data_IF_014962897785
#
_entry.id   IF_014962897785
#
_cell.length_a   1.000
_cell.length_b   1.000
_cell.length_c   1.000
_cell.angle_alpha   90.00
_cell.angle_beta   90.00
_cell.angle_gamma   90.00
#
_symmetry.space_group_name_H-M   'P 1'
#
loop_
_entity.id
_entity.type
_entity.pdbx_description
1 polymer ?
#
# COMPACT_ATOMS: atom_id res chain seq x y z
N UNK A 1 25.43 -6.36 -24.23
CA UNK A 1 25.23 -7.68 -24.22
C UNK A 1 24.33 -8.13 -25.18
N UNK A 2 24.26 -9.75 -25.23
CA UNK A 2 23.20 -10.12 -25.71
C UNK A 2 21.72 -9.37 -24.88
N UNK A 3 21.66 -9.32 -23.82
CA UNK A 3 20.27 -8.94 -23.05
C UNK A 3 20.06 -7.88 -23.71
N UNK A 4 21.05 -6.81 -23.71
CA UNK A 4 20.52 -5.34 -24.26
C UNK A 4 20.06 -5.54 -25.59
N UNK A 5 20.86 -6.28 -26.41
CA UNK A 5 20.51 -6.61 -28.18
C UNK A 5 19.21 -6.87 -28.43
N UNK A 6 18.67 -7.76 -27.00
CA UNK A 6 17.10 -8.43 -27.27
C UNK A 6 16.47 -7.50 -26.90
N UNK A 7 16.42 -6.30 -26.19
CA UNK A 7 15.57 -5.15 -26.06
C UNK A 7 15.18 -4.17 -27.73
N UNK A 8 16.53 -3.80 -27.73
CA UNK A 8 16.55 -3.11 -29.24
C UNK A 8 16.16 -3.92 -30.27
N UNK A 9 15.96 -5.31 -30.57
CA UNK A 9 15.46 -5.90 -31.37
C UNK A 9 13.92 -6.84 -31.45
N UNK A 10 13.47 -6.51 -30.12
CA UNK A 10 11.69 -6.72 -30.19
C UNK A 10 11.66 -7.21 -28.70
N UNK A 11 12.53 -7.69 -27.84
CA UNK A 11 11.85 -8.30 -26.87
C UNK A 11 11.23 -6.57 -25.74
N UNK A 12 10.34 -7.43 -25.26
CA UNK A 12 9.67 -6.55 -24.17
C UNK A 12 10.09 -6.45 -22.63
N UNK A 13 10.81 -7.52 -22.44
CA UNK A 13 11.49 -7.13 -21.23
C UNK A 13 12.69 -8.24 -21.30
N UNK A 14 14.03 -8.59 -20.59
CA UNK A 14 14.89 -9.52 -20.48
C UNK A 14 14.93 -9.29 -19.15
N UNK A 15 15.09 -10.86 -18.96
CA UNK A 15 15.99 -11.04 -17.35
C UNK A 15 17.27 -11.89 -17.78
N UNK A 16 18.23 -12.09 -17.14
CA UNK A 16 19.62 -12.72 -16.38
C UNK A 16 19.84 -13.76 -15.13
N UNK A 17 19.62 -15.11 -15.06
CA UNK A 17 19.69 -15.81 -14.31
C UNK A 17 20.87 -15.70 -13.91
N UNK A 18 21.48 -15.20 -12.71
CA UNK A 18 22.71 -15.78 -12.11
C UNK A 18 22.13 -16.80 -11.38
N UNK A 19 22.98 -18.03 -11.76
CA UNK A 19 22.86 -19.18 -10.81
C UNK A 19 23.99 -19.38 -9.90
N UNK A 20 23.91 -18.82 -8.42
CA UNK A 20 24.75 -19.42 -7.70
C UNK A 20 25.13 -21.30 -7.73
N UNK A 21 26.35 -21.39 -8.21
CA UNK A 21 26.42 -22.87 -8.33
C UNK A 21 27.67 -23.13 -8.21
N UNK A 22 28.07 -24.18 -7.17
CA UNK A 22 29.24 -24.83 -7.04
C UNK A 22 29.34 -26.01 -8.04
N UNK A 23 29.61 -26.08 -9.26
CA UNK A 23 29.75 -26.77 -10.43
C UNK A 23 29.83 -26.40 -11.77
N UNK A 24 30.65 -27.24 -12.46
CA UNK A 24 31.37 -27.04 -13.45
C UNK A 24 31.08 -26.81 -14.88
N UNK A 25 29.46 -26.06 -14.79
CA UNK A 25 29.40 -25.18 -16.04
C UNK A 25 29.17 -23.56 -15.76
N UNK A 26 29.49 -23.00 -16.25
CA UNK A 26 29.32 -21.72 -16.43
C UNK A 26 28.36 -21.47 -17.57
N UNK A 27 27.04 -21.55 -17.77
CA UNK A 27 25.87 -21.30 -18.20
C UNK A 27 25.38 -20.09 -18.09
N UNK A 28 25.25 -19.06 -19.03
CA UNK A 28 24.51 -18.11 -18.41
C UNK A 28 22.77 -17.98 -19.29
N UNK A 29 21.86 -17.67 -18.16
CA UNK A 29 20.42 -17.79 -18.81
C UNK A 29 20.18 -16.57 -18.53
N UNK A 30 19.36 -16.36 -20.05
CA UNK A 30 18.57 -15.29 -20.46
C UNK A 30 16.99 -15.32 -20.60
N UNK A 31 16.05 -14.99 -19.75
CA UNK A 31 14.51 -15.14 -20.32
C UNK A 31 14.20 -13.62 -20.66
N UNK A 32 13.58 -13.94 -21.93
CA UNK A 32 12.91 -12.87 -22.63
C UNK A 32 11.48 -13.04 -23.08
N UNK A 33 10.70 -11.84 -22.94
CA UNK A 33 9.18 -11.66 -23.53
C UNK A 33 9.07 -11.18 -24.68
N UNK A 34 8.60 -11.52 -25.37
CA UNK A 34 8.27 -10.74 -27.06
C UNK A 34 6.78 -11.09 -26.84
N UNK A 35 5.66 -10.08 -27.75
CA UNK A 35 4.66 -9.75 -27.94
C UNK A 35 4.63 -10.90 -29.16
N UNK A 36 3.44 -11.58 -29.35
CA UNK A 36 2.70 -12.31 -30.38
C UNK A 36 3.40 -11.96 -31.61
N UNK A 37 3.37 -10.53 -31.94
CA UNK A 37 3.71 -9.96 -33.52
C UNK A 37 4.86 -10.31 -33.62
N UNK A 38 5.70 -10.20 -32.71
CA UNK A 38 7.38 -10.84 -33.09
C UNK A 38 7.48 -11.67 -33.89
N UNK A 39 8.55 -11.85 -34.56
CA UNK A 39 9.63 -13.15 -34.84
C UNK A 39 10.25 -13.37 -33.76
N UNK A 40 10.29 -13.92 -32.99
CA UNK A 40 11.21 -14.08 -31.88
C UNK A 40 12.47 -14.72 -32.38
N UNK A 41 12.82 -15.23 -33.65
CA UNK A 41 14.04 -15.76 -34.34
C UNK A 41 14.50 -14.85 -35.08
N UNK A 42 14.01 -14.10 -36.11
CA UNK A 42 14.35 -12.65 -36.32
C UNK A 42 15.12 -12.05 -34.96
N UNK A 43 14.06 -11.47 -33.96
CA UNK A 43 14.63 -11.00 -32.97
C UNK A 43 16.19 -11.45 -32.37
N UNK A 44 16.17 -12.42 -32.55
CA UNK A 44 17.49 -13.05 -31.74
C UNK A 44 18.51 -13.14 -32.28
N UNK A 45 18.65 -13.54 -33.70
CA UNK A 45 19.29 -13.50 -34.67
C UNK A 45 19.70 -12.00 -35.15
N UNK A 46 19.01 -10.98 -34.92
CA UNK A 46 19.43 -9.73 -35.47
C UNK A 46 20.43 -9.09 -34.16
N UNK A 47 19.79 -9.39 -32.67
CA UNK A 47 20.58 -9.57 -31.61
C UNK A 47 21.87 -9.71 -31.51
N UNK A 48 22.02 -11.06 -31.77
CA UNK A 48 23.28 -12.03 -31.96
C UNK A 48 24.49 -11.16 -33.05
N UNK A 49 23.88 -11.07 -34.29
CA UNK A 49 24.77 -10.20 -35.07
C UNK A 49 25.45 -8.88 -34.76
N UNK A 50 24.39 -8.37 -33.96
CA UNK A 50 24.66 -6.80 -33.55
C UNK A 50 25.74 -6.54 -32.95
N UNK A 51 25.99 -7.60 -31.99
CA UNK A 51 26.86 -7.81 -31.00
C UNK A 51 28.22 -8.95 -31.13
N UNK A 52 27.94 -9.50 -32.64
CA UNK A 52 29.32 -10.29 -33.43
C UNK A 52 29.51 -11.54 -32.76
N UNK A 53 28.32 -11.88 -32.44
CA UNK A 53 28.08 -13.45 -31.93
C UNK A 53 28.41 -14.60 -33.65
N UNK A 54 29.48 -15.90 -33.49
CA UNK A 54 29.51 -16.12 -34.66
C UNK A 54 28.60 -17.45 -34.67
N UNK A 55 27.59 -17.69 -33.43
CA UNK A 55 26.76 -18.73 -34.16
C UNK A 55 25.57 -18.39 -32.86
N UNK A 56 24.00 -18.86 -33.52
CA UNK A 56 22.77 -17.89 -32.94
C UNK A 56 23.13 -18.79 -31.46
N UNK A 57 22.63 -18.32 -30.22
CA UNK A 57 22.57 -19.27 -29.36
C UNK A 57 20.74 -20.09 -29.20
N UNK A 58 21.54 -21.63 -28.82
CA UNK A 58 20.66 -22.34 -28.36
C UNK A 58 19.36 -21.60 -27.64
N UNK A 59 17.89 -21.73 -28.09
CA UNK A 59 16.75 -21.15 -27.07
C UNK A 59 15.55 -22.17 -27.32
N UNK A 60 14.64 -21.85 -26.63
CA UNK A 60 13.40 -22.61 -26.39
C UNK A 60 12.22 -21.44 -26.42
N UNK A 61 11.22 -21.27 -27.54
CA UNK A 61 9.83 -20.22 -27.19
C UNK A 61 9.27 -21.28 -26.42
N UNK A 62 8.47 -20.80 -25.45
CA UNK A 62 6.79 -21.04 -24.95
C UNK A 62 6.17 -20.00 -25.33
N UNK A 63 5.29 -20.47 -26.27
CA UNK A 63 4.24 -19.77 -25.83
C UNK A 63 3.13 -19.88 -24.63
N UNK A 64 3.24 -18.83 -23.60
CA UNK A 64 2.51 -18.61 -22.81
C UNK A 64 0.79 -18.25 -23.27
N UNK A 65 -0.11 -19.28 -23.21
CA UNK A 65 -1.30 -18.43 -23.26
C UNK A 65 -1.50 -17.10 -22.38
N UNK A 66 -2.07 -16.13 -22.88
CA UNK A 66 -2.83 -15.01 -22.15
C UNK A 66 -3.70 -15.66 -20.97
N UNK A 67 -2.78 -16.43 -19.86
CA UNK A 67 -3.16 -16.80 -18.64
C UNK A 67 -4.31 -15.35 -17.96
N UNK A 68 -5.52 -15.46 -17.83
CA UNK A 68 -5.99 -14.55 -17.26
C UNK A 68 -5.67 -14.07 -15.80
N UNK A 69 -4.15 -14.01 -15.52
CA UNK A 69 -3.67 -14.07 -14.18
C UNK A 69 -4.17 -13.05 -13.29
N UNK A 70 -4.92 -12.03 -13.71
CA UNK A 70 -6.05 -11.14 -12.85
C UNK A 70 -7.29 -12.23 -12.75
N UNK A 71 -7.75 -12.70 -13.64
CA UNK A 71 -9.05 -13.65 -13.04
C UNK A 71 -8.06 -14.50 -11.56
N UNK A 72 -7.39 -15.44 -12.46
CA UNK A 72 -7.18 -16.48 -11.19
C UNK A 72 -6.35 -16.13 -9.60
N UNK A 73 -6.29 -14.51 -10.08
CA UNK A 73 -5.39 -14.15 -8.85
C UNK A 73 -6.96 -13.76 -8.10
N UNK A 74 -7.61 -12.89 -8.94
CA UNK A 74 -9.24 -12.58 -8.58
C UNK A 74 -9.95 -13.86 -7.74
N UNK A 75 -9.83 -14.76 -8.47
CA UNK A 75 -10.28 -16.38 -7.49
C UNK A 75 -9.80 -16.58 -6.71
N UNK A 76 -8.89 -16.37 -6.26
CA UNK A 76 -7.94 -16.75 -4.88
C UNK A 76 -8.07 -15.85 -3.41
N UNK A 77 -8.76 -14.55 -4.03
CA UNK A 77 -9.29 -13.75 -3.41
C UNK A 77 -11.29 -14.10 -2.34
N UNK A 78 -10.82 -14.24 -1.40
CA UNK A 78 -11.75 -14.68 -0.30
C UNK A 78 -12.57 -13.53 0.35
N UNK A 79 -13.70 -13.12 0.84
CA UNK A 79 -14.21 -12.48 1.65
C UNK A 79 -13.77 -12.70 2.88
N UNK A 80 -13.03 -12.23 3.67
CA UNK A 80 -11.93 -12.46 4.96
C UNK A 80 -13.26 -11.43 6.65
N UNK A 81 -13.61 -12.18 7.30
CA UNK A 81 -14.06 -12.18 8.49
C UNK A 81 -13.03 -11.60 9.34
N UNK A 82 -12.89 -10.05 10.02
CA UNK A 82 -12.39 -9.54 10.62
C UNK A 82 -12.47 -9.92 11.86
N UNK A 83 -14.11 -9.94 12.45
CA UNK A 83 -14.68 -10.15 13.86
C UNK A 83 -16.09 -10.02 13.53
N UNK A 84 -16.50 -10.69 14.60
CA UNK A 84 -17.95 -10.65 14.60
C UNK A 84 -18.50 -9.23 14.03
N UNK A 85 -19.80 -9.31 13.13
CA UNK A 85 -20.23 -8.34 12.52
C UNK A 85 -19.10 -7.49 11.20
N UNK A 86 -17.75 -7.69 11.05
CA UNK A 86 -16.84 -7.20 9.97
C UNK A 86 -16.60 -8.26 9.28
N UNK A 87 -16.64 -7.24 7.98
CA UNK A 87 -16.05 -8.86 6.79
C UNK A 87 -15.40 -7.27 5.86
N UNK A 88 -14.26 -8.03 4.99
CA UNK A 88 -13.33 -6.99 4.33
C UNK A 88 -13.83 -8.27 2.78
N UNK A 89 -14.18 -7.50 1.60
CA UNK A 89 -15.14 -8.21 0.49
C UNK A 89 -14.81 -7.58 -0.81
N UNK A 90 -13.82 -8.77 -1.28
CA UNK A 90 -13.58 -8.11 -2.45
C UNK A 90 -14.96 -7.90 -3.45
N UNK A 91 -14.26 -7.08 -4.27
CA UNK A 91 -15.67 -5.76 -5.43
C UNK A 91 -16.48 -7.29 -6.36
N UNK A 92 -15.60 -8.36 -6.71
CA UNK A 92 -16.45 -9.15 -7.35
C UNK A 92 -16.74 -10.53 -6.61
N UNK A 93 -16.86 -10.13 -5.50
CA UNK A 93 -17.54 -11.23 -4.32
C UNK A 93 -18.50 -10.36 -3.91
N UNK A 94 -20.39 -11.76 -3.23
CA UNK A 94 -21.01 -11.81 -2.40
C UNK A 94 -20.46 -11.25 -0.89
N UNK A 95 -20.97 -10.22 -0.44
CA UNK A 95 -20.74 -10.81 1.26
C UNK A 95 -21.09 -11.90 1.76
N UNK A 96 -20.66 -12.32 3.05
CA UNK A 96 -21.23 -14.16 3.64
C UNK A 96 -22.55 -13.66 4.34
N UNK A 97 -22.55 -12.20 4.60
CA UNK A 97 -23.13 -11.63 5.93
C UNK A 97 -23.74 -10.05 5.05
N UNK A 98 -24.59 -10.23 4.65
CA UNK A 98 -25.25 -8.77 4.45
C UNK A 98 -25.93 -7.60 5.63
N UNK A 99 -25.81 -8.43 6.53
CA UNK A 99 -26.62 -7.54 7.83
C UNK A 99 -25.16 -7.25 8.59
N UNK A 100 -23.85 -7.81 8.36
CA UNK A 100 -22.87 -7.03 9.24
C UNK A 100 -22.12 -5.83 8.24
N UNK A 101 -20.87 -4.91 9.02
CA UNK A 101 -20.37 -4.52 8.32
C UNK A 101 -19.59 -5.05 7.17
N UNK A 102 -19.90 -4.46 5.63
CA UNK A 102 -18.96 -5.05 4.62
C UNK A 102 -18.30 -3.65 4.09
N UNK A 103 -16.74 -3.88 4.15
CA UNK A 103 -15.75 -2.81 3.63
C UNK A 103 -15.33 -3.73 2.17
N UNK A 104 -15.98 -3.22 1.11
CA UNK A 104 -15.77 -3.63 -0.39
C UNK A 104 -14.65 -3.30 -0.69
N UNK A 105 -13.59 -3.75 -1.27
CA UNK A 105 -12.19 -3.87 -1.47
C UNK A 105 -12.03 -3.80 -2.92
N UNK A 106 -11.01 -3.51 -4.27
CA UNK A 106 -10.26 -4.06 -5.38
C UNK A 106 -8.73 -4.35 -4.27
N UNK A 107 -8.39 -5.35 -4.09
CA UNK A 107 -6.88 -5.90 -3.23
C UNK A 107 -6.21 -5.83 -4.54
N UNK A 108 -6.17 -5.87 -6.00
CA UNK A 108 -5.62 -5.75 -6.93
C UNK A 108 -4.73 -3.96 -7.37
N UNK A 109 -5.08 -2.97 -6.12
CA UNK A 109 -5.09 -1.59 -6.54
C UNK A 109 -4.11 -1.41 -5.40
N UNK A 110 -3.48 -1.87 -4.08
CA UNK A 110 -3.05 -1.41 -3.16
C UNK A 110 -2.68 -2.28 -1.67
N UNK A 111 -1.68 -2.49 -1.45
CA UNK A 111 -1.52 -2.72 0.14
C UNK A 111 -2.37 -2.63 1.19
N UNK A 112 -3.34 -3.77 1.30
CA UNK A 112 -4.09 -3.30 2.63
C UNK A 112 -5.59 -4.44 2.41
N UNK A 113 -5.27 -5.53 2.29
CA UNK A 113 -6.69 -6.58 1.38
C UNK A 113 -7.23 -6.82 2.94
N UNK A 114 -7.25 -6.40 4.41
CA UNK A 114 -7.34 -6.67 5.27
C UNK A 114 -7.24 -8.29 6.09
N UNK A 115 -6.41 -9.31 5.15
CA UNK A 115 -6.14 -10.72 5.44
C UNK A 115 -5.29 -10.65 6.82
N UNK A 116 -3.95 -9.68 6.62
CA UNK A 116 -2.74 -9.44 7.01
C UNK A 116 -2.88 -9.00 8.64
N UNK A 117 -2.42 -9.55 9.31
CA UNK A 117 -2.51 -9.60 10.65
C UNK A 117 -2.12 -7.90 11.47
N UNK A 118 -1.66 -7.44 10.66
CA UNK A 118 -1.18 -5.61 11.36
C UNK A 118 -2.34 -4.96 11.12
N UNK A 119 -3.51 -4.85 9.43
CA UNK A 119 -4.04 -4.61 9.79
C UNK A 119 -5.74 -4.86 9.82
N UNK A 120 -5.78 -6.20 10.59
CA UNK A 120 -6.87 -6.51 11.11
C UNK A 120 -6.75 -6.52 12.79
N UNK A 121 -5.44 -6.37 13.49
CA UNK A 121 -5.42 -5.68 14.87
C UNK A 121 -5.58 -4.48 14.56
N UNK A 122 -5.49 -3.14 13.88
CA UNK A 122 -5.85 -1.71 13.34
C UNK A 122 -7.02 -1.92 13.33
N UNK A 123 -8.09 -2.37 12.92
CA UNK A 123 -9.69 -2.54 12.82
C UNK A 123 -10.31 -3.10 13.82
N UNK A 124 -9.50 -4.30 14.72
CA UNK A 124 -10.27 -4.05 15.96
C UNK A 124 -9.74 -3.27 16.59
N UNK A 125 -8.63 -2.71 16.66
CA UNK A 125 -8.40 -1.20 17.60
C UNK A 125 -9.73 -0.22 17.10
N UNK A 126 -9.79 -0.39 15.89
CA UNK A 126 -10.24 1.19 15.51
C UNK A 126 -12.24 0.87 15.87
N UNK A 127 -12.66 -0.39 16.00
CA UNK A 127 -14.17 -0.58 16.14
C UNK A 127 -14.50 -0.40 17.89
N UNK A 128 -12.75 -0.53 18.64
CA UNK A 128 -13.05 -0.25 20.03
C UNK A 128 -13.28 1.41 20.17
N UNK A 129 -13.00 1.91 19.58
CA UNK A 129 -12.24 3.28 19.79
C UNK A 129 -13.59 4.31 19.04
N UNK A 130 -13.77 3.77 18.03
CA UNK A 130 -15.29 4.89 16.93
C UNK A 130 -16.48 4.83 17.57
N UNK A 131 -17.16 5.46 18.22
CA UNK A 131 -18.20 6.04 19.09
C UNK A 131 -19.25 6.76 18.55
N UNK A 132 -19.31 7.45 17.38
CA UNK A 132 -19.72 8.36 16.80
C UNK A 132 -19.48 9.88 16.89
N UNK A 133 -18.97 10.22 15.77
CA UNK A 133 -18.60 11.83 15.71
C UNK A 133 -16.66 12.00 15.90
N UNK A 134 -16.04 11.21 15.39
CA UNK A 134 -14.76 11.17 15.83
C UNK A 134 -14.25 11.74 14.49
N UNK A 135 -12.93 12.36 14.17
CA UNK A 135 -12.13 12.32 13.52
C UNK A 135 -10.97 11.97 13.23
N UNK A 136 -10.84 10.89 12.26
CA UNK A 136 -9.74 10.20 12.01
C UNK A 136 -9.09 10.55 11.06
N UNK A 137 -7.66 9.74 11.56
CA UNK A 137 -6.51 10.08 10.27
C UNK A 137 -5.97 8.66 10.45
N UNK A 138 -5.71 8.61 8.94
CA UNK A 138 -5.15 7.06 8.72
C UNK A 138 -3.65 7.43 7.96
N UNK A 139 -2.63 7.16 8.76
CA UNK A 139 -1.39 7.45 8.11
C UNK A 139 -0.75 6.71 7.47
N UNK A 140 -0.29 6.67 6.10
CA UNK A 140 -0.15 5.51 4.72
C UNK A 140 -0.89 4.68 4.92
N UNK A 141 -2.30 5.42 4.06
CA UNK A 141 -3.53 4.87 3.97
C UNK A 141 -3.83 4.24 3.07
N UNK A 142 -2.96 3.47 1.77
CA UNK A 142 -2.94 2.20 1.11
C UNK A 142 -3.99 2.29 0.50
N UNK A 143 -4.15 0.94 0.46
CA UNK A 143 -6.10 0.81 -0.18
C UNK A 143 -7.47 1.31 0.36
N UNK A 144 -7.08 2.25 1.71
CA UNK A 144 -8.10 3.16 2.41
C UNK A 144 -8.51 2.25 3.30
N UNK A 145 -8.53 1.26 3.25
CA UNK A 145 -9.13 0.08 4.62
C UNK A 145 -9.59 0.94 5.68
N UNK A 146 -8.33 1.33 6.23
CA UNK A 146 -9.12 1.99 8.12
C UNK A 146 -9.53 3.10 7.51
N UNK A 147 -9.51 4.13 7.06
CA UNK A 147 -10.28 5.13 6.47
C UNK A 147 -11.87 4.81 6.53
N UNK A 148 -11.94 4.06 5.55
CA UNK A 148 -13.38 3.52 5.22
C UNK A 148 -14.00 2.60 6.52
N UNK A 149 -13.07 1.64 7.14
CA UNK A 149 -13.63 1.14 8.35
C UNK A 149 -14.16 2.73 9.12
N UNK A 150 -13.41 3.28 9.66
CA UNK A 150 -13.98 4.60 10.73
C UNK A 150 -14.64 5.09 10.27
N UNK A 151 -15.12 5.57 9.06
CA UNK A 151 -16.54 6.48 8.48
C UNK A 151 -17.63 4.91 9.01
N UNK A 152 -17.17 3.12 8.60
CA UNK A 152 -18.46 2.69 8.56
C UNK A 152 -18.70 2.28 10.00
N UNK A 153 -17.98 2.92 11.14
CA UNK A 153 -18.27 2.88 12.69
C UNK A 153 -18.70 3.61 13.16
N UNK A 154 -18.87 4.48 12.81
CA UNK A 154 -19.73 6.43 12.68
C UNK A 154 -18.81 7.20 12.72
N UNK A 155 -17.49 7.30 12.75
CA UNK A 155 -16.28 8.61 12.44
C UNK A 155 -17.38 9.53 11.80
N UNK A 156 -17.59 10.87 12.03
CA UNK A 156 -18.13 12.30 11.43
C UNK A 156 -16.84 12.37 9.97
N UNK A 157 -15.60 12.22 10.36
CA UNK A 157 -14.65 12.64 9.20
C UNK A 157 -13.19 11.63 9.07
N UNK A 158 -12.99 11.17 7.93
CA UNK A 158 -11.74 10.76 8.47
C UNK A 158 -10.76 11.14 6.78
N UNK A 159 -9.65 11.11 7.17
CA UNK A 159 -8.51 11.81 6.57
C UNK A 159 -7.57 10.69 6.16
N UNK A 160 -7.23 10.32 4.67
CA UNK A 160 -5.99 9.43 4.41
C UNK A 160 -4.75 10.07 3.54
N UNK A 161 -3.59 9.61 4.38
CA UNK A 161 -2.65 10.10 3.64
C UNK A 161 -1.62 9.31 3.03
N UNK A 162 -0.79 9.33 2.17
CA UNK A 162 -0.27 8.37 1.93
C UNK A 162 0.95 8.57 0.59
N UNK A 163 2.10 8.69 0.34
CA UNK A 163 3.29 9.24 -0.52
C UNK A 163 3.35 8.90 -1.57
N UNK A 164 2.46 7.58 -2.29
CA UNK A 164 2.58 7.00 -2.88
C UNK A 164 0.77 7.50 -4.05
N UNK A 165 1.17 8.21 -5.03
CA UNK A 165 -0.12 8.37 -6.39
C UNK A 165 -0.82 7.18 -6.41
N UNK A 166 -0.35 6.21 -6.62
CA UNK A 166 -1.13 5.03 -6.70
C UNK A 166 -1.84 4.28 -5.50
N UNK A 167 -1.58 4.56 -4.29
CA UNK A 167 -2.31 4.18 -3.00
C UNK A 167 -3.74 5.33 -2.95
N UNK A 168 -3.18 6.55 -3.39
CA UNK A 168 -4.65 7.61 -3.32
C UNK A 168 -5.29 7.39 -4.29
N UNK A 169 -4.87 6.86 -5.20
CA UNK A 169 -5.99 6.69 -6.28
C UNK A 169 -6.54 5.39 -6.04
N UNK A 170 -6.08 3.95 -5.79
CA UNK A 170 -6.75 3.49 -5.06
C UNK A 170 -7.94 3.01 -3.96
N UNK A 171 -7.44 3.75 -3.05
CA UNK A 171 -8.23 4.56 -1.75
C UNK A 171 -9.17 5.10 -2.23
N UNK A 172 -9.25 5.86 -3.31
CA UNK A 172 -10.59 6.40 -3.74
C UNK A 172 -11.41 5.74 -4.66
N UNK A 173 -10.66 4.54 -5.06
CA UNK A 173 -12.18 3.84 -6.13
C UNK A 173 -12.52 2.60 -4.54
N UNK A 174 -11.68 2.74 -3.54
CA UNK A 174 -12.10 1.67 -2.69
C UNK A 174 -13.39 2.69 -2.29
N UNK A 175 -13.28 3.62 -1.57
CA UNK A 175 -14.09 4.37 -0.90
C UNK A 175 -15.04 4.44 -1.82
N UNK A 176 -15.45 5.08 -2.84
CA UNK A 176 -16.46 5.13 -4.13
C UNK A 176 -17.20 3.71 -4.11
N UNK A 177 -16.73 2.60 -4.20
CA UNK A 177 -17.06 0.83 -4.27
C UNK A 177 -18.17 0.97 -2.65
N UNK A 178 -17.86 1.81 -1.76
CA UNK A 178 -18.46 2.02 -0.37
C UNK A 178 -19.24 2.92 0.04
N UNK A 179 -19.59 3.65 -1.02
CA UNK A 179 -20.50 4.78 -1.11
C UNK A 179 -19.70 6.24 -0.36
N UNK A 180 -19.01 6.03 0.17
CA UNK A 180 -18.31 7.07 0.81
C UNK A 180 -17.71 8.55 -0.30
N UNK A 181 -18.44 9.56 -0.15
CA UNK A 181 -17.83 10.82 -1.25
C UNK A 181 -16.41 11.74 -0.45
N UNK A 182 -15.94 12.38 -0.81
CA UNK A 182 -15.18 13.46 -0.82
C UNK A 182 -15.51 14.59 0.75
N UNK A 183 -16.80 14.52 0.74
CA UNK A 183 -17.36 15.06 1.76
C UNK A 183 -16.89 14.59 3.32
N UNK A 184 -16.39 13.44 3.15
CA UNK A 184 -17.03 12.41 4.58
C UNK A 184 -14.99 12.09 4.63
N UNK A 185 -14.41 11.59 3.37
CA UNK A 185 -13.30 10.83 3.70
C UNK A 185 -12.09 12.04 2.11
N UNK A 186 -11.19 12.50 2.70
CA UNK A 186 -10.51 13.07 2.37
C UNK A 186 -9.14 12.60 2.24
N UNK A 187 -7.99 12.31 0.96
CA UNK A 187 -7.52 11.78 0.59
C UNK A 187 -6.11 12.36 -0.06
N UNK A 188 -5.13 12.99 0.72
CA UNK A 188 -4.08 13.64 0.55
C UNK A 188 -2.70 12.77 0.29
N UNK A 189 -2.42 13.34 -1.04
CA UNK A 189 -0.97 13.01 -1.37
C UNK A 189 0.17 13.81 -0.70
N UNK A 190 1.28 12.73 -0.03
CA UNK A 190 2.53 13.79 1.02
C UNK A 190 3.48 14.22 -0.29
N UNK A 191 3.79 14.99 -0.34
CA UNK A 191 4.89 15.26 -1.32
C UNK A 191 5.91 14.48 -0.84
N UNK A 192 6.65 13.77 -2.26
CA UNK A 192 8.15 13.34 -1.81
C UNK A 192 9.34 14.53 -1.38
N UNK A 193 10.27 14.07 -0.77
CA UNK A 193 11.29 15.01 -0.97
C UNK A 193 11.81 15.27 -2.44
N UNK A 194 11.63 14.14 -2.89
CA UNK A 194 12.48 14.30 -4.18
C UNK A 194 11.53 14.35 -5.62
N UNK A 195 10.33 15.34 -5.59
CA UNK A 195 9.70 15.22 -6.61
C UNK A 195 10.33 16.71 -6.94
N UNK A 196 11.52 16.55 -7.90
CA UNK A 196 12.10 17.44 -9.15
C UNK A 196 10.44 16.72 -10.26
N UNK A 197 9.68 18.06 -9.92
CA UNK A 197 8.45 17.95 -10.90
C UNK A 197 8.42 17.40 -12.72
N UNK A 198 8.25 16.51 -12.85
CA UNK A 198 8.16 15.64 -13.99
C UNK A 198 6.86 15.95 -14.67
N UNK A 199 6.44 17.01 -15.01
CA UNK A 199 5.38 17.13 -16.42
C UNK A 199 4.79 15.81 -16.88
N UNK A 200 3.68 16.20 -16.11
CA UNK A 200 2.78 15.47 -16.46
C UNK A 200 1.75 16.42 -16.98
N UNK A 201 1.21 15.94 -17.88
CA UNK A 201 -0.03 17.13 -18.91
C UNK A 201 -0.96 17.74 -18.41
N UNK A 202 -0.97 17.94 -17.15
CA UNK A 202 -2.38 18.62 -16.11
C UNK A 202 -1.93 20.18 -16.54
N UNK A 203 -3.30 20.75 -16.80
CA UNK A 203 -2.78 22.64 -16.68
C UNK A 203 -1.91 22.99 -15.45
N UNK A 204 -1.35 24.13 -15.69
CA UNK A 204 -0.63 24.20 -14.46
C UNK A 204 -1.80 24.67 -13.14
N UNK A 205 -2.74 25.37 -13.45
CA UNK A 205 -3.55 25.90 -12.52
C UNK A 205 -4.41 25.03 -11.55
N UNK A 206 -4.42 23.85 -12.47
CA UNK A 206 -5.11 22.76 -11.19
C UNK A 206 -4.52 22.16 -10.28
N UNK A 207 -3.37 21.65 -10.84
CA UNK A 207 -2.02 21.10 -10.10
C UNK A 207 -1.55 22.36 -8.73
N UNK A 208 -1.73 23.58 -8.96
CA UNK A 208 -1.41 24.48 -7.84
C UNK A 208 -2.79 24.64 -7.04
N UNK A 209 -4.18 24.19 -7.65
CA UNK A 209 -5.02 24.67 -6.20
C UNK A 209 -5.02 23.08 -5.72
N UNK A 210 -4.98 21.60 -5.95
CA UNK A 210 -4.76 20.68 -5.46
C UNK A 210 -3.12 20.62 -4.24
N UNK A 211 -2.56 21.49 -4.44
CA UNK A 211 -0.96 21.26 -4.34
C UNK A 211 -1.32 22.53 -2.86
N UNK A 212 -1.84 23.44 -2.95
CA UNK A 212 -1.98 24.07 -2.03
C UNK A 212 -3.24 23.56 -1.09
N UNK A 213 -4.35 22.85 -1.45
CA UNK A 213 -5.46 22.16 -0.63
C UNK A 213 -4.83 20.68 0.38
N UNK A 214 -3.95 19.97 -0.55
CA UNK A 214 -3.31 19.22 0.32
C UNK A 214 -2.44 19.48 1.14
N UNK A 215 -1.47 20.79 1.12
CA UNK A 215 -0.29 21.27 2.54
C UNK A 215 -1.59 21.96 3.10
N UNK A 216 -3.31 22.08 2.62
CA UNK A 216 -3.63 22.43 4.14
C UNK A 216 -4.16 21.45 5.42
N UNK A 217 -4.26 20.65 4.42
CA UNK A 217 -4.82 19.40 4.75
C UNK A 217 -3.76 18.74 5.80
N UNK A 218 -2.69 18.34 5.47
CA UNK A 218 -0.91 18.07 5.82
C UNK A 218 -0.35 18.69 7.05
N UNK A 219 -0.76 20.14 7.08
CA UNK A 219 -0.77 21.34 8.08
C UNK A 219 -1.38 20.97 9.18
N UNK A 220 -2.38 20.61 9.49
CA UNK A 220 -4.07 20.31 10.44
C UNK A 220 -3.56 19.54 11.18
N UNK A 221 -2.87 20.10 12.62
CA UNK A 221 -1.67 19.54 13.44
C UNK A 221 -2.89 19.60 14.85
N UNK A 222 -2.90 18.69 15.80
CA UNK A 222 -3.58 18.60 16.55
C UNK A 222 -5.34 18.61 16.12
N UNK A 223 -5.77 17.89 14.99
CA UNK A 223 -7.03 17.81 14.68
C UNK A 223 -7.84 16.59 14.88
N UNK A 224 -7.51 15.57 14.71
CA UNK A 224 -8.03 14.59 14.71
C UNK A 224 -7.88 13.68 16.49
N UNK A 225 -9.32 13.06 16.90
CA UNK A 225 -9.48 12.16 17.81
C UNK A 225 -9.37 10.94 18.31
N UNK A 226 -8.38 10.14 17.08
CA UNK A 226 -7.99 8.64 16.17
C UNK A 226 -7.01 9.04 15.53
N UNK A 227 -6.08 8.60 15.52
CA UNK A 227 -4.75 8.47 14.16
C UNK A 227 -4.15 7.75 14.25
N UNK A 228 -3.96 6.42 13.45
CA UNK A 228 -3.18 5.04 12.96
C UNK A 228 -2.49 5.67 12.28
N UNK A 229 -1.22 4.94 12.24
CA UNK A 229 -0.16 4.28 11.32
C UNK A 229 0.57 2.91 11.12
N UNK A 230 -0.31 2.18 9.89
CA UNK A 230 0.16 0.66 10.07
C UNK A 230 1.08 0.84 8.44
N UNK A 231 2.24 1.24 9.01
CA UNK A 231 3.50 1.36 8.02
C UNK A 231 4.57 0.94 8.43
N UNK A 232 5.55 0.77 7.58
CA UNK A 232 6.71 0.29 8.55
C UNK A 232 8.06 1.00 9.41
N UNK A 233 8.44 0.07 10.21
CA UNK A 233 9.32 0.49 11.25
C UNK A 233 10.20 1.41 11.45
N UNK A 234 11.21 1.57 10.32
CA UNK A 234 11.99 2.59 9.90
C UNK A 234 11.31 4.38 9.74
N UNK A 235 10.31 4.01 8.83
CA UNK A 235 8.95 5.35 9.00
C UNK A 235 8.49 5.99 9.82
N UNK A 236 7.66 4.24 10.88
CA UNK A 236 7.40 5.14 12.37
C UNK A 236 8.17 5.43 13.02
N UNK A 237 9.96 5.23 13.09
CA UNK A 237 10.65 6.26 14.22
C UNK A 237 10.83 7.27 13.96
N UNK A 238 11.58 7.51 12.24
CA UNK A 238 11.84 8.72 11.62
C UNK A 238 10.59 9.74 11.68
N UNK A 239 9.32 9.50 11.69
CA UNK A 239 8.41 10.28 11.46
C UNK A 239 6.85 10.06 12.69
N UNK A 240 7.62 9.60 13.87
CA UNK A 240 6.83 9.91 15.42
C UNK A 240 6.36 10.76 15.70
N UNK A 241 6.98 12.11 15.88
CA UNK A 241 6.36 13.94 16.05
C UNK A 241 5.53 14.22 15.27
N UNK A 242 5.71 13.81 14.38
CA UNK A 242 4.87 14.08 12.83
C UNK A 242 3.51 13.31 12.97
N UNK A 243 3.61 11.91 13.00
CA UNK A 243 2.63 10.99 13.33
C UNK A 243 1.71 11.54 14.67
N UNK A 244 2.20 11.76 15.74
CA UNK A 244 1.27 11.89 17.07
C UNK A 244 1.37 13.36 17.07
N UNK A 245 1.58 14.56 16.19
CA UNK A 245 1.21 15.66 16.55
C UNK A 245 -0.21 15.94 15.60
N UNK A 246 -0.20 15.28 14.75
CA UNK A 246 -1.74 15.37 13.86
C UNK A 246 -3.08 14.34 15.74
N UNK A 247 -2.73 14.40 16.07
CA UNK A 247 -3.88 13.96 17.23
C UNK A 247 -4.07 15.13 17.99
N UNK A 248 -5.22 15.49 18.47
CA UNK A 248 -5.25 16.47 19.75
C UNK A 248 -4.60 15.77 20.86
N UNK A 249 -4.20 16.97 21.94
CA UNK A 249 -3.62 16.24 23.21
C UNK A 249 -4.89 15.41 23.92
N UNK A 250 -4.53 14.32 24.35
CA UNK A 250 -5.30 13.18 24.93
C UNK A 250 -6.04 12.18 24.34
N UNK A 251 -5.91 12.35 22.44
CA UNK A 251 -6.36 11.88 21.52
C UNK A 251 -5.64 10.23 21.71
N UNK A 252 -6.08 9.01 20.92
CA UNK A 252 -5.23 8.27 20.66
C UNK A 252 -4.31 8.01 19.40
N UNK A 253 -3.53 7.36 19.66
CA UNK A 253 -2.81 7.01 18.50
C UNK A 253 -2.05 5.72 18.44
N UNK A 254 -2.85 5.05 17.24
CA UNK A 254 -2.43 3.75 17.21
C UNK A 254 -1.09 3.46 16.07
N UNK A 255 -0.23 2.48 16.38
CA UNK A 255 1.06 2.19 15.73
C UNK A 255 0.78 0.52 15.23
N UNK A 256 0.96 0.48 14.16
CA UNK A 256 0.93 -1.14 13.63
C UNK A 256 2.01 -1.11 12.49
N UNK A 257 1.52 -2.02 11.47
CA UNK A 257 2.53 -2.66 10.84
C UNK A 257 4.41 -3.23 11.51
N UNK A 258 4.62 -3.93 12.43
CA UNK A 258 5.40 -3.94 12.99
C UNK A 258 5.18 -5.67 13.69
N UNK A 259 6.39 -6.24 13.68
CA UNK A 259 6.44 -7.52 13.81
C UNK A 259 6.93 -7.63 15.86
N UNK A 260 6.54 -8.29 16.56
CA UNK A 260 6.28 -8.52 18.02
C UNK A 260 7.87 -8.17 18.66
N UNK A 261 8.64 -8.41 17.56
CA UNK A 261 10.09 -8.49 18.48
C UNK A 261 10.79 -7.19 18.16
N UNK A 262 10.34 -5.79 17.65
CA UNK A 262 10.40 -4.62 17.46
C UNK A 262 9.65 -3.70 17.85
N UNK A 263 8.78 -4.44 19.10
CA UNK A 263 7.98 -3.54 20.05
C UNK A 263 8.67 -2.70 20.55
N UNK A 264 9.46 -3.91 21.46
CA UNK A 264 10.54 -2.74 22.43
C UNK A 264 11.00 -1.35 21.91
N UNK A 265 11.44 -1.70 20.82
CA UNK A 265 11.67 -0.08 20.32
C UNK A 265 11.29 0.74 19.67
N UNK A 266 9.99 0.09 19.58
CA UNK A 266 8.88 1.34 19.14
C UNK A 266 8.14 1.81 20.22
N UNK A 267 8.12 0.82 21.05
CA UNK A 267 7.70 1.82 22.86
C UNK A 267 8.21 2.96 23.53
N UNK A 268 9.81 2.14 23.18
CA UNK A 268 10.46 2.94 23.89
C UNK A 268 11.06 3.88 23.03
N UNK A 269 10.79 4.60 21.79
CA UNK A 269 10.87 5.58 21.10
C UNK A 269 9.69 6.23 21.25
N UNK A 270 8.00 6.07 20.77
CA UNK A 270 6.91 6.55 21.16
C UNK A 270 6.30 6.98 22.80
N UNK A 271 6.84 6.46 23.56
CA UNK A 271 6.79 6.67 24.79
C UNK A 271 7.30 8.19 25.39
N UNK A 272 8.15 8.82 24.10
CA UNK A 272 8.12 10.41 24.84
C UNK A 272 7.11 10.88 24.44
N UNK A 273 6.27 10.52 23.29
CA UNK A 273 5.19 11.41 23.30
C UNK A 273 3.68 10.78 23.57
N UNK A 274 3.57 9.79 24.09
CA UNK A 274 2.37 9.15 24.45
C UNK A 274 2.53 8.43 25.84
N UNK A 275 1.34 7.99 26.50
CA UNK A 275 0.99 8.13 27.57
C UNK A 275 0.01 6.35 27.63
N UNK A 276 -0.09 5.51 28.51
CA UNK A 276 -1.32 4.40 28.80
C UNK A 276 -0.95 3.77 27.86
N UNK A 277 0.40 3.50 27.33
CA UNK A 277 1.19 2.83 26.20
C UNK A 277 0.20 1.41 26.53
N UNK A 278 -0.13 0.70 25.41
CA UNK A 278 -0.81 -1.11 25.34
C UNK A 278 -0.33 -1.70 24.40
N UNK A 279 -0.20 -2.73 24.39
CA UNK A 279 0.18 -3.85 23.11
C UNK A 279 -0.85 -5.21 22.60
N UNK A 280 -1.39 -5.05 21.50
CA UNK A 280 -1.67 -6.25 21.22
C UNK A 280 -1.34 -6.62 20.12
N UNK A 281 -1.24 -8.24 20.12
CA UNK A 281 -0.60 -8.98 19.79
C UNK A 281 -1.50 -10.07 18.34
N UNK A 282 -1.50 -10.11 17.35
CA UNK A 282 -2.03 -11.50 16.46
C UNK A 282 -0.82 -12.34 15.62
N UNK A 283 -0.29 -13.12 15.87
CA UNK A 283 0.41 -14.22 15.45
C UNK A 283 1.87 -13.30 15.59
N UNK A 284 2.88 -12.97 14.49
CA UNK A 284 3.68 -12.37 14.66
C UNK A 284 4.43 -10.56 14.60
N UNK A 285 2.61 -10.15 14.50
CA UNK A 285 2.58 -8.80 14.54
C UNK A 285 2.14 -8.06 15.52
N UNK A 286 2.42 -7.01 15.93
CA UNK A 286 1.82 -6.31 16.71
C UNK A 286 1.03 -4.56 16.51
N UNK A 287 -0.01 -4.29 17.37
CA UNK A 287 -0.33 -3.50 17.38
C UNK A 287 -0.22 -2.33 18.76
N UNK A 288 0.65 -1.46 18.51
CA UNK A 288 0.71 -0.38 20.10
C UNK A 288 -0.37 0.76 19.61
N UNK A 289 -0.67 0.80 20.99
CA UNK A 289 -1.83 1.85 21.07
C UNK A 289 -1.30 2.66 22.36
N UNK A 290 -1.98 4.18 22.28
CA UNK A 290 -1.06 5.03 23.42
C UNK A 290 -1.96 6.56 22.98
N UNK A 291 -2.21 6.90 24.45
CA UNK A 291 -2.32 8.70 24.61
C UNK A 291 -1.72 9.86 23.98
N UNK A 292 -1.81 10.54 23.34
CA UNK A 292 -1.21 11.80 22.89
C UNK A 292 -0.82 12.89 24.54
N UNK A 293 0.40 12.74 25.33
CA UNK A 293 0.17 13.39 26.06
C UNK A 293 -0.06 15.23 26.22
N UNK A 294 -0.78 15.21 26.99
CA UNK A 294 -1.23 16.79 27.00
C UNK A 294 0.38 17.29 27.57
N UNK A 295 0.56 18.16 26.96
CA UNK A 295 1.81 19.17 26.68
C UNK A 295 1.99 19.26 28.70
N UNK A 296 2.98 19.26 29.12
CA UNK A 296 2.71 19.82 30.49
C UNK A 296 3.07 21.02 30.20
N UNK A 297 2.15 21.97 30.58
CA UNK A 297 2.18 23.81 31.06
C UNK A 297 3.81 24.25 31.69
#
# INVERSE_FOLDING_TARGET
MLSEALLCFGASSVTIDEQESYGDNDEMKISSIFTISQDVKECISQAADSIGLREMPNYEVEMHDHTDWIKQTQESFHPVKVTEGLWIVPEWRKPPDVQAINIVLDPGLAFGTGEHPSTKLCLLLLQSLIKGGEYFLDYGTGSGILAIAALKFGADRSVGFDIDPLAITSARQNADLNNIGPDKLLLSLVPSKNDHALDSGFSREDMRTQDLYNARIIAEMNKYDVVIANILLYPLLDLAEAIVSYAKPGALVGISGIISEQVPCVVEHYSQFLEDIAVSKMDDWACIRGTKKRNQA
#
